data_IF_800785607666
#
_entry.id   IF_800785607666
#
_cell.length_a   1.000
_cell.length_b   1.000
_cell.length_c   1.000
_cell.angle_alpha   90.00
_cell.angle_beta   90.00
_cell.angle_gamma   90.00
#
_symmetry.space_group_name_H-M   'P 1'
#
loop_
_entity.id
_entity.type
_entity.pdbx_description
1 polymer ?
2 non-polymer ?
3 non-polymer ?
4 non-polymer ?
5 water ?
#
# COMPACT_ATOMS: atom_id res chain seq x y z
N UNK A 2 14.87 16.18 -7.76
CA UNK A 2 13.59 15.46 -7.53
C UNK A 2 13.54 14.22 -8.43
N UNK A 3 14.10 13.12 -7.93
CA UNK A 3 14.12 11.85 -8.68
C UNK A 3 12.83 11.04 -8.55
N UNK A 4 12.00 11.13 -9.58
CA UNK A 4 10.73 10.40 -9.66
C UNK A 4 10.90 8.98 -10.20
N UNK A 5 9.79 8.23 -10.19
CA UNK A 5 9.74 6.84 -10.64
C UNK A 5 8.29 6.51 -11.01
N UNK A 6 7.97 6.43 -12.30
CA UNK A 6 6.65 5.93 -12.70
C UNK A 6 6.78 4.45 -12.95
N UNK A 7 5.82 3.71 -12.39
CA UNK A 7 5.79 2.28 -12.51
C UNK A 7 4.35 1.91 -12.89
N UNK A 8 4.25 0.90 -13.74
CA UNK A 8 2.98 0.46 -14.27
C UNK A 8 2.66 -0.90 -13.66
N UNK A 9 1.40 -1.09 -13.28
CA UNK A 9 0.98 -2.33 -12.64
C UNK A 9 -0.43 -2.72 -13.00
N UNK A 10 -0.68 -4.03 -13.00
CA UNK A 10 -1.97 -4.62 -13.40
C UNK A 10 -2.77 -4.97 -12.15
N UNK A 11 -3.91 -4.33 -11.96
CA UNK A 11 -4.79 -4.69 -10.85
C UNK A 11 -5.01 -6.20 -10.81
N UNK A 12 -4.69 -6.80 -9.67
CA UNK A 12 -5.00 -8.19 -9.39
C UNK A 12 -5.58 -8.28 -8.00
N UNK A 13 -6.05 -9.45 -7.63
CA UNK A 13 -6.56 -9.67 -6.28
C UNK A 13 -5.58 -10.52 -5.45
N UNK A 14 -5.35 -10.12 -4.21
CA UNK A 14 -4.62 -10.95 -3.27
C UNK A 14 -5.52 -11.44 -2.15
N UNK A 15 -4.90 -12.13 -1.19
CA UNK A 15 -5.54 -12.44 0.10
C UNK A 15 -5.47 -11.20 1.01
N UNK A 16 -6.53 -11.04 1.78
CA UNK A 16 -6.90 -9.73 2.27
C UNK A 16 -7.82 -10.12 3.38
N UNK A 17 -7.26 -10.90 4.31
CA UNK A 17 -8.03 -11.39 5.41
C UNK A 17 -8.58 -10.18 6.13
N UNK A 18 -8.18 -8.98 5.71
CA UNK A 18 -8.62 -7.79 6.39
C UNK A 18 -7.76 -7.88 7.62
N UNK A 19 -6.72 -7.07 7.62
CA UNK A 19 -5.52 -7.54 8.19
C UNK A 19 -5.28 -6.60 9.32
N UNK A 20 -4.83 -7.16 10.43
CA UNK A 20 -4.68 -6.39 11.65
C UNK A 20 -4.25 -4.95 11.40
N UNK A 21 -3.34 -4.77 10.46
CA UNK A 21 -2.72 -3.47 10.24
C UNK A 21 -3.52 -2.51 9.37
N UNK A 22 -4.68 -2.92 8.90
CA UNK A 22 -5.63 -1.99 8.31
C UNK A 22 -6.80 -1.77 9.29
N UNK A 23 -6.86 -2.63 10.30
CA UNK A 23 -8.06 -2.84 11.07
C UNK A 23 -7.97 -2.29 12.50
N UNK A 24 -6.77 -2.27 13.09
CA UNK A 24 -6.60 -1.82 14.48
C UNK A 24 -6.25 -0.34 14.60
N UNK A 25 -6.80 0.33 15.62
CA UNK A 25 -6.63 1.79 15.85
C UNK A 25 -5.17 2.31 15.83
N UNK A 26 -4.24 1.59 16.48
CA UNK A 26 -2.86 2.08 16.42
C UNK A 26 -2.37 2.27 14.99
N UNK A 27 -2.77 1.34 14.13
CA UNK A 27 -2.38 1.40 12.75
C UNK A 27 -3.09 2.55 12.12
N UNK A 28 -4.39 2.59 12.32
CA UNK A 28 -5.19 3.71 11.85
C UNK A 28 -4.49 5.03 12.21
N UNK A 29 -4.31 5.25 13.51
CA UNK A 29 -3.76 6.50 14.00
C UNK A 29 -2.38 6.75 13.39
N UNK A 30 -1.56 5.71 13.25
CA UNK A 30 -0.20 5.93 12.78
C UNK A 30 -0.15 6.26 11.30
N UNK A 31 -0.98 5.62 10.49
CA UNK A 31 -1.08 6.00 9.09
C UNK A 31 -1.56 7.42 8.98
N UNK A 32 -2.50 7.79 9.85
CA UNK A 32 -2.91 9.17 9.94
C UNK A 32 -1.69 10.06 10.20
N UNK A 33 -0.90 9.75 11.22
CA UNK A 33 0.34 10.49 11.46
C UNK A 33 1.19 10.54 10.18
N UNK A 34 1.56 9.34 9.72
CA UNK A 34 2.65 9.16 8.77
C UNK A 34 2.25 9.55 7.37
N UNK A 35 1.05 9.16 6.96
CA UNK A 35 0.58 9.47 5.62
C UNK A 35 -0.48 10.56 5.62
N UNK A 36 -1.05 10.86 6.77
CA UNK A 36 -2.08 11.88 6.84
C UNK A 36 -3.35 11.42 6.17
N UNK A 37 -3.70 10.16 6.38
CA UNK A 37 -5.05 9.69 6.08
C UNK A 37 -5.31 8.34 6.71
N UNK A 38 -6.54 8.14 7.17
CA UNK A 38 -7.00 6.84 7.62
C UNK A 38 -7.18 6.04 6.34
N UNK A 39 -6.40 4.97 6.16
CA UNK A 39 -6.50 4.31 4.89
C UNK A 39 -7.79 3.50 4.88
N UNK A 40 -8.38 3.35 3.70
CA UNK A 40 -9.46 2.40 3.56
C UNK A 40 -8.97 1.01 3.99
N UNK A 41 -9.86 0.29 4.65
CA UNK A 41 -9.55 -1.01 5.23
C UNK A 41 -9.32 -2.11 4.18
N UNK A 42 -8.25 -1.97 3.40
CA UNK A 42 -7.94 -2.93 2.33
C UNK A 42 -6.85 -2.43 1.39
N UNK A 43 -6.46 -3.28 0.45
CA UNK A 43 -5.34 -3.00 -0.42
C UNK A 43 -5.65 -3.38 -1.84
N UNK A 44 -5.28 -2.48 -2.75
CA UNK A 44 -5.30 -2.71 -4.17
C UNK A 44 -3.94 -3.30 -4.55
N UNK A 45 -3.94 -4.55 -5.01
CA UNK A 45 -2.71 -5.26 -5.32
C UNK A 45 -2.39 -5.11 -6.78
N UNK A 46 -1.15 -4.77 -7.10
CA UNK A 46 -0.74 -4.65 -8.48
C UNK A 46 0.28 -5.69 -8.80
N UNK A 47 0.26 -6.18 -10.04
CA UNK A 47 1.31 -7.05 -10.55
C UNK A 47 2.18 -6.20 -11.45
N UNK A 48 3.44 -6.12 -11.06
CA UNK A 48 4.41 -5.33 -11.77
C UNK A 48 5.16 -6.21 -12.75
N UNK A 49 5.95 -5.54 -13.57
CA UNK A 49 6.57 -6.14 -14.73
C UNK A 49 7.91 -6.73 -14.31
N UNK A 50 8.39 -6.29 -13.14
CA UNK A 50 9.59 -6.83 -12.48
C UNK A 50 9.35 -6.91 -10.99
N UNK A 51 10.27 -7.55 -10.27
CA UNK A 51 10.18 -7.59 -8.81
C UNK A 51 10.29 -6.17 -8.31
N UNK A 52 9.87 -5.94 -7.07
CA UNK A 52 9.96 -4.63 -6.43
C UNK A 52 10.46 -4.83 -5.03
N UNK A 53 11.28 -3.89 -4.56
CA UNK A 53 11.90 -3.99 -3.25
C UNK A 53 11.81 -2.67 -2.54
N UNK A 54 11.01 -2.63 -1.49
CA UNK A 54 10.78 -1.42 -0.72
C UNK A 54 12.10 -0.93 -0.11
N UNK A 55 12.97 -1.87 0.27
CA UNK A 55 14.24 -1.55 0.93
C UNK A 55 15.13 -0.68 0.07
N UNK A 56 14.98 -0.81 -1.23
CA UNK A 56 15.64 0.08 -2.15
C UNK A 56 14.99 1.48 -2.12
N UNK A 57 14.33 1.86 -1.02
CA UNK A 57 13.72 3.21 -0.91
C UNK A 57 13.72 3.76 0.53
N UNK A 58 13.34 5.02 0.67
CA UNK A 58 13.12 5.60 1.99
C UNK A 58 11.70 5.27 2.44
N UNK A 59 11.55 4.07 2.99
CA UNK A 59 10.30 3.63 3.57
C UNK A 59 10.18 4.07 5.04
N UNK A 60 8.97 4.40 5.47
CA UNK A 60 8.67 4.44 6.90
C UNK A 60 8.42 3.00 7.34
N UNK A 61 8.96 2.62 8.50
CA UNK A 61 8.67 1.34 9.12
C UNK A 61 7.95 1.71 10.38
N UNK A 62 6.71 1.25 10.55
CA UNK A 62 6.01 1.47 11.81
C UNK A 62 6.55 0.54 12.90
N UNK A 63 6.37 0.94 14.14
CA UNK A 63 6.69 0.10 15.28
C UNK A 63 5.67 -1.01 15.54
N UNK A 64 6.13 -2.04 16.23
CA UNK A 64 5.27 -3.11 16.70
C UNK A 64 4.36 -2.52 17.77
N UNK A 65 3.15 -3.06 17.89
CA UNK A 65 2.22 -2.69 18.94
C UNK A 65 1.86 -3.87 19.82
N UNK A 66 1.45 -3.59 21.06
CA UNK A 66 0.78 -4.58 21.91
C UNK A 66 -0.67 -4.15 21.88
N UNK A 67 -1.55 -4.97 21.34
CA UNK A 67 -2.97 -4.60 21.38
C UNK A 67 -3.83 -5.74 21.92
N UNK A 68 -4.42 -5.49 23.09
CA UNK A 68 -5.17 -6.51 23.83
C UNK A 68 -4.37 -7.80 23.92
N UNK A 69 -3.19 -7.68 24.52
CA UNK A 69 -2.38 -8.85 24.86
C UNK A 69 -1.58 -9.44 23.71
N UNK A 70 -2.09 -9.28 22.49
CA UNK A 70 -1.43 -9.77 21.30
C UNK A 70 -0.36 -8.74 20.93
N UNK A 71 0.77 -9.21 20.41
CA UNK A 71 1.76 -8.33 19.77
C UNK A 71 1.48 -8.26 18.27
N UNK A 72 1.78 -7.13 17.66
CA UNK A 72 1.55 -6.93 16.22
C UNK A 72 2.75 -6.29 15.60
N UNK A 73 3.15 -6.79 14.44
CA UNK A 73 4.33 -6.29 13.82
C UNK A 73 3.99 -5.09 12.98
N UNK A 74 4.87 -4.10 13.02
CA UNK A 74 4.71 -2.92 12.22
C UNK A 74 4.94 -3.24 10.77
N UNK A 75 4.60 -2.29 9.91
CA UNK A 75 4.65 -2.50 8.48
C UNK A 75 5.51 -1.43 7.83
N UNK A 76 6.24 -1.81 6.78
CA UNK A 76 6.99 -0.88 5.97
C UNK A 76 6.00 -0.25 5.03
N UNK A 77 5.95 1.07 5.05
CA UNK A 77 5.10 1.83 4.16
C UNK A 77 5.96 2.79 3.36
N UNK A 78 5.68 2.88 2.05
CA UNK A 78 6.36 3.81 1.16
C UNK A 78 5.31 4.66 0.48
N UNK A 79 5.31 5.98 0.73
CA UNK A 79 4.28 6.82 0.12
C UNK A 79 4.42 7.01 -1.39
N UNK A 80 3.29 7.20 -2.05
CA UNK A 80 3.23 7.26 -3.49
C UNK A 80 2.02 8.07 -3.93
N UNK A 81 2.00 8.36 -5.23
CA UNK A 81 0.85 8.94 -5.87
C UNK A 81 0.26 7.92 -6.83
N UNK A 82 -1.01 7.60 -6.64
CA UNK A 82 -1.71 6.65 -7.48
C UNK A 82 -2.32 7.42 -8.64
N UNK A 83 -1.85 7.12 -9.86
CA UNK A 83 -2.25 7.87 -11.06
C UNK A 83 -3.33 7.08 -11.80
N UNK A 84 -4.58 7.51 -11.63
CA UNK A 84 -5.72 6.93 -12.32
C UNK A 84 -6.34 7.95 -13.27
N UNK A 85 -6.10 7.74 -14.56
CA UNK A 85 -6.54 8.66 -15.61
C UNK A 85 -5.99 10.04 -15.31
N UNK A 86 -6.87 11.03 -15.35
CA UNK A 86 -6.50 12.42 -15.03
C UNK A 86 -6.22 12.65 -13.52
N UNK A 87 -6.96 11.95 -12.65
CA UNK A 87 -6.84 12.09 -11.19
C UNK A 87 -5.55 11.44 -10.66
N UNK A 88 -5.05 11.90 -9.51
CA UNK A 88 -3.71 11.47 -9.02
C UNK A 88 -3.58 11.44 -7.48
N UNK A 89 -4.17 10.40 -6.90
CA UNK A 89 -4.38 10.23 -5.45
C UNK A 89 -3.10 9.93 -4.65
N UNK A 90 -3.13 10.31 -3.38
CA UNK A 90 -2.06 9.99 -2.44
C UNK A 90 -2.29 8.60 -1.89
N UNK A 91 -1.21 7.85 -1.73
CA UNK A 91 -1.29 6.53 -1.13
C UNK A 91 0.07 6.01 -0.71
N UNK A 92 0.12 4.75 -0.32
CA UNK A 92 1.38 4.14 0.06
C UNK A 92 1.42 2.70 -0.40
N UNK A 93 2.63 2.24 -0.71
CA UNK A 93 2.94 0.83 -0.87
C UNK A 93 3.15 0.24 0.51
N UNK A 94 2.48 -0.87 0.80
CA UNK A 94 2.57 -1.47 2.13
C UNK A 94 3.16 -2.84 2.08
N UNK A 95 4.05 -3.11 3.02
CA UNK A 95 4.73 -4.38 3.10
C UNK A 95 4.66 -4.87 4.54
N UNK A 96 3.74 -5.78 4.86
CA UNK A 96 3.77 -6.37 6.21
C UNK A 96 4.91 -7.38 6.40
N UNK A 97 5.07 -7.86 7.63
CA UNK A 97 6.14 -8.82 7.97
C UNK A 97 6.06 -10.11 7.11
N UNK A 98 4.88 -10.75 7.11
CA UNK A 98 4.62 -11.99 6.35
C UNK A 98 3.74 -11.71 5.12
N UNK A 99 4.06 -12.36 4.01
CA UNK A 99 3.33 -12.17 2.77
C UNK A 99 3.59 -13.35 1.85
N UNK A 100 2.54 -14.07 1.46
CA UNK A 100 2.74 -15.27 0.63
C UNK A 100 2.98 -14.92 -0.83
N UNK A 101 2.85 -13.66 -1.22
CA UNK A 101 2.94 -13.35 -2.63
C UNK A 101 4.33 -13.03 -3.09
N UNK A 102 4.45 -13.02 -4.40
CA UNK A 102 5.70 -12.77 -5.07
C UNK A 102 6.09 -11.31 -4.98
N UNK A 103 7.36 -11.08 -5.26
CA UNK A 103 8.00 -9.80 -5.07
C UNK A 103 7.56 -8.84 -6.15
N UNK A 104 6.95 -9.36 -7.21
CA UNK A 104 6.41 -8.54 -8.30
C UNK A 104 5.01 -8.02 -8.01
N UNK A 105 4.44 -8.42 -6.88
CA UNK A 105 3.18 -7.87 -6.44
C UNK A 105 3.48 -6.81 -5.38
N UNK A 106 2.89 -5.64 -5.56
CA UNK A 106 2.88 -4.61 -4.53
C UNK A 106 1.45 -4.42 -4.05
N UNK A 107 1.30 -3.87 -2.84
CA UNK A 107 -0.01 -3.52 -2.30
C UNK A 107 -0.06 -2.04 -2.08
N UNK A 108 -1.18 -1.45 -2.46
CA UNK A 108 -1.35 -0.03 -2.44
C UNK A 108 -2.46 0.16 -1.47
N UNK A 109 -2.26 1.05 -0.50
CA UNK A 109 -3.36 1.53 0.34
C UNK A 109 -3.62 3.00 0.00
N UNK A 110 -4.88 3.40 0.10
CA UNK A 110 -5.29 4.76 -0.18
C UNK A 110 -6.39 5.11 0.81
N UNK A 111 -6.76 6.40 0.92
CA UNK A 111 -7.83 6.85 1.83
C UNK A 111 -9.22 6.28 1.53
N UNK A 112 -9.44 5.78 0.31
CA UNK A 112 -10.70 5.10 -0.07
C UNK A 112 -10.43 3.87 -0.92
N UNK A 113 -11.39 2.96 -0.96
CA UNK A 113 -11.30 1.80 -1.86
C UNK A 113 -11.31 2.23 -3.33
N UNK A 114 -10.12 2.24 -3.92
CA UNK A 114 -9.91 2.63 -5.30
C UNK A 114 -10.70 1.73 -6.23
N UNK A 115 -10.74 0.45 -5.88
CA UNK A 115 -11.44 -0.53 -6.70
C UNK A 115 -12.82 0.00 -7.04
N UNK A 116 -13.60 0.30 -6.00
CA UNK A 116 -14.94 0.86 -6.17
C UNK A 116 -14.88 2.30 -6.68
N UNK A 117 -14.22 3.19 -5.95
CA UNK A 117 -14.18 4.60 -6.35
C UNK A 117 -13.67 4.89 -7.76
N UNK A 118 -13.08 3.91 -8.44
CA UNK A 118 -12.67 4.13 -9.82
C UNK A 118 -13.10 2.98 -10.70
N UNK A 119 -14.12 2.26 -10.22
CA UNK A 119 -14.56 1.01 -10.83
C UNK A 119 -13.44 0.35 -11.60
N UNK A 120 -12.51 -0.23 -10.84
CA UNK A 120 -11.42 -1.00 -11.40
C UNK A 120 -11.81 -2.46 -11.38
N UNK A 121 -11.40 -3.19 -12.41
CA UNK A 121 -11.50 -4.64 -12.43
C UNK A 121 -10.09 -5.20 -12.52
N UNK A 122 -9.91 -6.46 -12.13
CA UNK A 122 -8.62 -7.09 -12.31
C UNK A 122 -8.28 -7.07 -13.79
N UNK A 123 -6.99 -7.03 -14.07
CA UNK A 123 -6.53 -6.89 -15.44
C UNK A 123 -6.30 -5.43 -15.76
N UNK A 124 -7.09 -4.53 -15.18
CA UNK A 124 -6.88 -3.10 -15.42
C UNK A 124 -5.46 -2.76 -15.07
N UNK A 125 -4.90 -1.76 -15.75
CA UNK A 125 -3.59 -1.23 -15.39
C UNK A 125 -3.71 0.17 -14.80
N UNK A 126 -2.88 0.46 -13.81
CA UNK A 126 -2.62 1.83 -13.42
C UNK A 126 -1.12 2.07 -13.35
N UNK A 127 -0.79 3.35 -13.17
CA UNK A 127 0.56 3.77 -12.89
C UNK A 127 0.51 4.27 -11.46
N UNK A 128 1.61 4.06 -10.76
CA UNK A 128 1.81 4.72 -9.50
C UNK A 128 3.14 5.44 -9.57
N UNK A 129 3.30 6.38 -8.66
CA UNK A 129 4.40 7.30 -8.68
C UNK A 129 5.13 7.34 -7.35
N UNK A 130 6.25 6.63 -7.31
CA UNK A 130 7.25 6.86 -6.31
C UNK A 130 7.98 8.13 -6.70
N UNK A 131 8.44 8.85 -5.68
CA UNK A 131 9.14 10.11 -5.84
C UNK A 131 10.33 10.04 -4.91
N UNK A 132 11.06 8.93 -4.99
CA UNK A 132 12.06 8.60 -3.97
C UNK A 132 13.44 8.29 -4.53
N UNK A 133 13.71 6.99 -4.71
CA UNK A 133 15.05 6.44 -5.00
C UNK A 133 16.21 7.44 -4.93
X LIG B 1 -1.81 -10.19 -0.71
X LIG B 1 -2.80 -9.26 -0.14
X LIG B 1 -2.46 -11.40 -1.17
X LIG B 1 -1.16 -9.54 -1.84
X LIG B 1 -0.80 -10.64 0.25
X LIG C 1 0.13 -12.35 -0.98
X LIG D 1 -8.71 -0.55 -2.71
X LIG E 1 -7.45 -7.24 -3.23
#
# INVERSE_FOLDING_TARGET
MVKLMIIEGEVVSGLGEGRYFLSLPPYKEIFKKILGFEPYEGTLNLKLDREFDINKFKYIETEDFEFNGKRFFGVKVLPIKILIGNKKIDGAIVVPKKTYHSSEIIEIIAPMKLREQFNLKDGDVIKILIKGDKDE
PO4 P O1 O2 O3 O4
ZN ZN
CL CL
CL CL
#
